data_IF_372569156145
#
_entry.id   IF_372569156145
#
_cell.length_a   1.000
_cell.length_b   1.000
_cell.length_c   1.000
_cell.angle_alpha   90.00
_cell.angle_beta   90.00
_cell.angle_gamma   90.00
#
_symmetry.space_group_name_H-M   'P 1'
#
loop_
_entity.id
_entity.type
_entity.pdbx_description
1 polymer ?
#
# COMPACT_ATOMS: atom_id res chain seq x y z
N UNK A 1 5.92 13.19 -1.61
CA UNK A 1 5.20 13.17 -0.34
C UNK A 1 3.59 12.80 -1.02
N UNK A 2 3.72 12.54 -2.33
CA UNK A 2 1.88 12.22 -3.02
C UNK A 2 1.57 11.03 -2.67
N UNK A 3 2.81 9.76 -3.07
CA UNK A 3 2.68 8.74 -2.87
C UNK A 3 2.04 8.10 -1.00
N UNK A 4 3.12 8.93 -0.57
CA UNK A 4 2.60 8.77 1.21
C UNK A 4 1.01 8.51 1.26
N UNK A 5 0.98 10.07 0.72
CA UNK A 5 -0.93 10.46 0.76
C UNK A 5 -1.81 9.70 0.11
N UNK A 6 -1.57 8.74 -0.68
CA UNK A 6 -2.51 8.15 -1.94
C UNK A 6 -2.30 6.93 -0.56
N UNK A 7 -1.37 6.29 0.13
CA UNK A 7 -1.79 5.05 0.87
C UNK A 7 -2.09 5.25 2.31
N UNK A 8 -2.27 6.77 2.33
CA UNK A 8 -3.26 7.04 4.33
C UNK A 8 -4.65 7.61 3.39
N UNK A 9 -5.10 7.87 2.45
CA UNK A 9 -6.31 7.99 1.80
C UNK A 9 -6.98 6.23 1.10
N UNK A 10 -6.21 5.56 1.02
CA UNK A 10 -6.42 4.25 0.47
C UNK A 10 -6.60 3.51 1.67
N UNK A 11 -6.02 3.85 2.71
CA UNK A 11 -5.95 3.05 4.01
C UNK A 11 -7.11 2.65 4.53
N UNK A 12 -8.60 3.21 4.95
CA UNK A 12 -9.65 3.00 5.55
C UNK A 12 -10.42 2.36 4.47
N UNK A 13 -10.16 2.45 3.06
CA UNK A 13 -10.93 1.37 2.20
C UNK A 13 -10.60 0.38 2.10
N UNK A 14 -9.23 -0.17 1.99
CA UNK A 14 -8.49 -1.29 2.00
C UNK A 14 -9.07 -1.75 3.43
N UNK A 15 -8.95 -1.21 4.85
CA UNK A 15 -9.33 -1.80 5.84
C UNK A 15 -11.11 -2.10 5.63
N UNK A 16 -11.80 -1.30 4.95
CA UNK A 16 -13.21 -2.05 5.31
C UNK A 16 -13.49 -3.23 3.95
N UNK A 17 -12.53 -3.20 3.01
CA UNK A 17 -12.48 -4.73 1.97
C UNK A 17 -12.11 -5.52 2.59
N UNK A 18 -11.42 -5.35 3.61
CA UNK A 18 -10.86 -6.81 4.37
C UNK A 18 -11.34 -7.27 5.41
N UNK A 19 -12.29 -6.17 5.99
CA UNK A 19 -13.03 -6.77 7.31
C UNK A 19 -14.24 -7.17 6.47
N UNK A 20 -14.68 -6.78 5.36
CA UNK A 20 -15.71 -7.44 4.24
C UNK A 20 -15.44 -8.88 4.01
N UNK A 21 -13.87 -9.16 3.67
CA UNK A 21 -13.51 -10.22 3.44
C UNK A 21 -13.64 -11.39 4.30
N UNK A 22 -14.32 -10.76 5.56
CA UNK A 22 -13.63 -11.78 6.40
C UNK A 22 -15.49 -11.91 6.94
N UNK A 23 -16.25 -11.60 6.28
CA UNK A 23 -18.01 -11.66 6.76
C UNK A 23 -18.16 -13.07 6.55
N UNK A 24 -17.49 -13.95 6.26
CA UNK A 24 -17.60 -15.73 6.25
C UNK A 24 -17.30 -16.35 7.47
N UNK A 25 -18.12 -17.16 8.19
CA UNK A 25 -17.81 -17.46 9.43
C UNK A 25 -16.75 -18.84 9.54
N UNK A 26 -15.71 -18.90 8.35
CA UNK A 26 -15.11 -19.67 7.96
C UNK A 26 -13.72 -18.72 7.68
N UNK A 27 -14.14 -17.60 7.63
CA UNK A 27 -12.80 -16.63 7.04
C UNK A 27 -11.81 -16.71 8.54
N UNK A 28 -10.28 -16.15 7.97
CA UNK A 28 -9.57 -16.46 8.66
C UNK A 28 -8.86 -15.11 8.66
N UNK A 29 -7.59 -14.54 9.15
CA UNK A 29 -6.76 -13.79 9.34
C UNK A 29 -6.17 -13.24 7.84
N UNK A 30 -6.16 -14.74 7.16
CA UNK A 30 -5.50 -14.64 5.71
C UNK A 30 -6.64 -14.11 4.63
N UNK A 31 -7.75 -14.16 4.70
CA UNK A 31 -8.92 -13.82 4.17
C UNK A 31 -9.01 -11.89 4.20
N UNK A 32 -8.70 -11.41 5.57
CA UNK A 32 -8.67 -9.99 5.80
C UNK A 32 -7.51 -9.41 4.97
N UNK A 33 -6.18 -10.72 5.41
CA UNK A 33 -4.63 -9.63 4.70
C UNK A 33 -4.83 -9.69 3.05
N UNK A 34 -5.91 -10.81 2.27
CA UNK A 34 -6.08 -11.00 1.15
C UNK A 34 -6.92 -9.75 0.90
N UNK A 35 -7.98 -9.40 1.47
CA UNK A 35 -8.96 -8.44 1.20
C UNK A 35 -8.35 -6.79 1.33
N UNK A 36 -7.65 -6.65 2.21
CA UNK A 36 -6.72 -5.60 2.42
C UNK A 36 -5.68 -5.35 1.54
N UNK A 37 -4.93 -6.16 1.05
CA UNK A 37 -3.75 -5.79 0.36
C UNK A 37 -3.92 -6.03 -1.14
N UNK A 38 -5.47 -6.32 -1.59
CA UNK A 38 -5.97 -6.20 -2.85
C UNK A 38 -5.67 -4.48 -3.34
N UNK A 39 -6.44 -4.18 -2.34
CA UNK A 39 -6.71 -2.48 -2.14
C UNK A 39 -5.88 -1.94 -2.21
N UNK A 40 -4.53 -2.45 -1.43
CA UNK A 40 -3.17 -1.27 -0.69
C UNK A 40 -2.23 -1.82 -2.15
N UNK A 41 -2.55 -2.70 -3.05
CA UNK A 41 -1.42 -3.05 -3.60
C UNK A 41 -0.37 -2.14 -4.54
N UNK A 42 -1.69 -1.21 -5.41
CA UNK A 42 -1.31 -0.59 -6.17
C UNK A 42 -0.97 0.85 -5.37
N UNK A 43 -1.21 1.73 -4.39
CA UNK A 43 -0.78 2.46 -3.61
C UNK A 43 0.87 2.18 -2.63
N UNK A 44 0.91 0.75 -2.74
CA UNK A 44 2.32 0.22 -2.36
C UNK A 44 3.26 -0.07 -3.12
N UNK A 45 3.02 -0.34 -4.27
CA UNK A 45 3.77 -0.07 -5.89
C UNK A 45 4.07 1.60 -6.31
N UNK A 46 3.02 2.72 -5.64
CA UNK A 46 3.54 3.59 -6.02
C UNK A 46 4.37 4.07 -5.39
N UNK A 47 4.42 4.03 -3.74
CA UNK A 47 4.97 4.08 -2.87
C UNK A 47 6.75 3.82 -3.25
N UNK A 48 6.35 2.15 -3.30
CA UNK A 48 7.96 1.48 -3.98
C UNK A 48 9.18 2.80 -5.15
N UNK A 49 7.77 2.83 -6.15
CA UNK A 49 8.71 3.24 -7.31
C UNK A 49 8.81 4.88 -7.00
N UNK A 50 8.00 5.50 -6.23
CA UNK A 50 8.48 6.65 -5.34
C UNK A 50 9.96 6.68 -4.78
N UNK A 51 9.98 5.84 -3.71
CA UNK A 51 11.17 5.55 -2.84
C UNK A 51 12.16 5.09 -3.86
N UNK A 52 11.89 4.15 -4.89
CA UNK A 52 13.33 4.36 -5.81
C UNK A 52 13.76 5.16 -6.63
N UNK A 53 12.96 5.96 -7.17
CA UNK A 53 12.90 7.29 -7.46
C UNK A 53 14.30 7.95 -6.91
N UNK A 54 13.17 8.32 -5.82
CA UNK A 54 13.68 9.29 -4.14
C UNK A 54 15.17 8.75 -4.50
N UNK A 55 15.92 7.81 -4.12
CA UNK A 55 17.33 7.02 -3.48
C UNK A 55 18.17 7.08 -4.64
N UNK A 56 17.61 7.13 -6.64
CA UNK A 56 18.36 7.07 -7.46
C UNK A 56 18.67 8.46 -7.48
N UNK A 57 17.84 10.00 -7.10
CA UNK A 57 18.29 11.10 -6.90
C UNK A 57 19.19 11.25 -6.10
N UNK A 58 18.89 10.88 -5.56
CA UNK A 58 19.74 11.18 -3.69
C UNK A 58 21.28 10.79 -4.24
N UNK A 59 21.66 9.33 -4.75
CA UNK A 59 23.10 9.09 -5.30
C UNK A 59 23.51 10.14 -6.21
N UNK A 60 22.64 10.32 -7.19
CA UNK A 60 23.26 11.44 -8.11
C UNK A 60 23.47 12.99 -7.38
N UNK A 61 22.93 13.31 -6.26
CA UNK A 61 23.45 14.44 -5.59
C UNK A 61 24.56 14.55 -4.96
N UNK A 62 24.92 13.02 -4.27
CA UNK A 62 26.06 13.23 -3.65
C UNK A 62 27.60 12.76 -4.79
N UNK A 63 27.05 12.75 -5.55
CA UNK A 63 28.71 12.43 -6.66
C UNK A 63 28.34 13.54 -7.57
N UNK A 64 28.27 14.50 -7.25
CA UNK A 64 28.28 15.70 -8.08
C UNK A 64 28.77 16.75 -6.64
#
# INVERSE_FOLDING_TARGET
>A
MIGLGINILASPLALFIGTMATASPHSTRLDFREGFLFIQKIPLIILLLSLVRWFIRRNKKVNM
#
